data_IF_176460461729
#
_entry.id   IF_176460461729
#
_cell.length_a   1.000
_cell.length_b   1.000
_cell.length_c   1.000
_cell.angle_alpha   90.00
_cell.angle_beta   90.00
_cell.angle_gamma   90.00
#
_symmetry.space_group_name_H-M   'P 1'
#
loop_
_entity.id
_entity.type
_entity.pdbx_description
1 polymer ?
#
# COMPACT_ATOMS: atom_id res chain seq x y z
N UNK A 1 -29.70 -16.91 -17.54
CA UNK A 1 -30.02 -15.51 -17.27
C UNK A 1 -29.11 -14.82 -16.88
N UNK A 2 -28.56 -13.97 -17.24
CA UNK A 2 -26.89 -12.98 -16.97
C UNK A 2 -27.36 -11.76 -17.69
N UNK A 3 -28.68 -11.89 -19.05
CA UNK A 3 -28.24 -11.02 -19.69
C UNK A 3 -28.96 -9.40 -19.57
N UNK A 4 -29.20 -9.05 -18.14
CA UNK A 4 -29.84 -7.81 -17.64
C UNK A 4 -29.12 -7.06 -16.30
N UNK A 5 -27.96 -7.59 -15.97
CA UNK A 5 -26.95 -6.98 -15.05
C UNK A 5 -26.08 -5.65 -15.79
N UNK A 6 -26.83 -3.96 -16.23
CA UNK A 6 -26.01 -3.12 -16.51
C UNK A 6 -24.51 -3.33 -16.08
N UNK A 7 -23.49 -3.53 -16.60
CA UNK A 7 -22.33 -3.43 -15.64
C UNK A 7 -22.29 -1.84 -15.81
N UNK A 8 -21.88 -1.58 -14.26
CA UNK A 8 -21.76 -0.13 -14.09
C UNK A 8 -19.97 -0.15 -14.01
N UNK A 9 -20.10 1.49 -14.36
CA UNK A 9 -18.94 2.12 -14.96
C UNK A 9 -17.64 1.89 -13.69
N UNK A 10 -16.59 2.12 -14.75
CA UNK A 10 -15.09 1.76 -13.61
C UNK A 10 -14.63 2.73 -14.03
N UNK A 11 -13.85 3.62 -13.53
CA UNK A 11 -12.77 4.70 -13.40
C UNK A 11 -11.71 4.21 -13.26
N UNK A 12 -11.21 4.29 -14.36
CA UNK A 12 -9.22 3.55 -14.04
C UNK A 12 -8.41 4.59 -13.99
N UNK A 13 -8.16 4.99 -12.86
CA UNK A 13 -6.97 6.02 -12.39
C UNK A 13 -5.60 5.60 -13.07
N UNK A 14 -4.98 6.08 -13.38
CA UNK A 14 -3.60 6.22 -13.71
C UNK A 14 -2.66 7.71 -13.42
N UNK A 15 -1.87 7.19 -12.18
CA UNK A 15 -0.82 8.49 -12.15
C UNK A 15 -0.03 8.51 -12.90
N UNK A 16 0.85 9.13 -13.72
CA UNK A 16 1.71 9.58 -15.26
C UNK A 16 2.67 10.45 -14.80
N UNK A 17 4.00 9.63 -14.15
CA UNK A 17 5.22 10.89 -14.05
C UNK A 17 6.27 10.16 -14.22
N UNK A 18 7.36 10.17 -15.17
CA UNK A 18 8.30 9.36 -15.78
C UNK A 18 8.68 8.36 -16.04
N UNK A 19 7.36 7.52 -16.75
CA UNK A 19 7.18 6.22 -17.08
C UNK A 19 7.18 5.90 -18.58
N UNK A 20 7.63 6.96 -18.97
CA UNK A 20 7.56 6.59 -20.54
C UNK A 20 7.71 5.23 -21.41
N UNK A 21 9.18 4.01 -20.69
CA UNK A 21 9.12 2.68 -20.64
C UNK A 21 7.91 1.63 -20.77
N UNK A 22 7.25 2.64 -19.81
CA UNK A 22 6.06 0.83 -19.18
C UNK A 22 4.62 1.66 -19.20
N UNK A 23 4.52 2.74 -19.68
CA UNK A 23 3.32 3.64 -19.89
C UNK A 23 2.34 2.76 -20.39
N UNK A 24 2.90 2.18 -21.85
CA UNK A 24 2.12 1.83 -23.04
C UNK A 24 1.45 0.38 -22.64
N UNK A 25 2.65 -0.14 -22.36
CA UNK A 25 1.91 -1.54 -21.38
C UNK A 25 0.82 -1.67 -20.19
N UNK A 26 0.90 -0.70 -19.40
CA UNK A 26 0.15 -0.37 -18.74
C UNK A 26 -1.18 0.16 -18.94
N UNK A 27 -1.46 0.97 -19.81
CA UNK A 27 -2.72 1.04 -20.63
C UNK A 27 -3.22 -0.32 -21.25
N UNK A 28 -2.43 -0.48 -21.77
CA UNK A 28 -2.76 -2.05 -22.90
C UNK A 28 -3.28 -2.79 -21.84
N UNK A 29 -2.52 -3.35 -20.68
CA UNK A 29 -3.53 -3.74 -19.85
C UNK A 29 -4.58 -3.75 -19.16
N UNK A 30 -5.02 -2.73 -19.27
CA UNK A 30 -6.18 -2.01 -18.57
C UNK A 30 -7.62 -2.01 -20.14
N UNK A 31 -7.05 -1.64 -21.27
CA UNK A 31 -7.74 -1.77 -22.50
C UNK A 31 -8.00 -2.98 -22.96
N UNK A 32 -7.00 -4.09 -22.27
CA UNK A 32 -7.32 -5.53 -22.69
C UNK A 32 -8.64 -6.33 -21.83
N UNK A 33 -8.98 -5.58 -20.96
CA UNK A 33 -9.87 -6.41 -19.81
C UNK A 33 -11.10 -6.72 -20.69
N UNK A 34 -11.56 -8.17 -20.49
CA UNK A 34 -13.17 -8.33 -21.16
C UNK A 34 -14.30 -7.64 -20.47
N UNK A 35 -13.98 -6.69 -19.33
CA UNK A 35 -14.93 -5.68 -19.44
C UNK A 35 -15.24 -4.50 -20.01
N UNK A 36 -16.32 -4.26 -20.47
CA UNK A 36 -16.34 -3.47 -21.25
C UNK A 36 -16.81 -2.13 -20.72
N UNK A 37 -17.58 -1.88 -19.62
CA UNK A 37 -17.91 -0.54 -19.25
C UNK A 37 -16.76 0.17 -18.46
N UNK A 38 -15.99 0.59 -19.02
CA UNK A 38 -14.51 1.46 -18.49
C UNK A 38 -14.26 2.54 -18.88
N UNK A 39 -13.74 3.51 -17.92
CA UNK A 39 -13.01 4.63 -18.96
C UNK A 39 -11.85 4.83 -17.52
N UNK A 40 -10.59 5.27 -18.58
CA UNK A 40 -9.89 5.09 -17.73
C UNK A 40 -8.88 6.84 -18.00
N UNK A 41 -8.53 7.23 -16.91
CA UNK A 41 -8.27 8.64 -16.20
C UNK A 41 -6.76 8.51 -16.44
N UNK A 42 -6.17 9.40 -17.60
CA UNK A 42 -4.62 9.49 -17.22
C UNK A 42 -4.41 10.89 -16.59
N UNK A 43 -3.40 10.90 -15.27
CA UNK A 43 -3.33 12.33 -14.90
C UNK A 43 -1.75 12.20 -15.30
N UNK A 44 -1.07 12.93 -16.14
CA UNK A 44 0.28 13.34 -16.21
C UNK A 44 0.18 14.68 -15.50
N UNK A 45 1.36 13.97 -14.58
CA UNK A 45 1.44 15.09 -13.06
C UNK A 45 3.19 15.81 -13.73
N UNK A 46 2.95 16.40 -14.49
CA UNK A 46 3.87 17.21 -15.21
C UNK A 46 5.44 16.39 -15.92
N UNK A 47 5.18 15.04 -16.58
CA UNK A 47 6.21 14.28 -16.97
C UNK A 47 6.93 15.65 -17.77
N UNK A 48 8.36 15.19 -17.22
CA UNK A 48 9.14 15.80 -18.42
C UNK A 48 9.83 14.74 -19.63
N UNK A 49 9.46 13.62 -19.45
CA UNK A 49 9.69 12.51 -20.55
C UNK A 49 8.70 12.36 -21.78
N UNK A 50 8.08 11.31 -22.47
CA UNK A 50 7.36 11.00 -23.62
C UNK A 50 5.84 11.01 -23.07
N UNK A 51 5.82 11.47 -21.79
CA UNK A 51 4.38 10.60 -21.16
C UNK A 51 3.55 11.30 -21.50
N UNK A 52 3.68 12.85 -21.60
CA UNK A 52 2.73 13.72 -22.06
C UNK A 52 2.20 13.02 -23.55
N UNK A 53 3.17 12.78 -24.54
CA UNK A 53 2.75 12.53 -26.09
C UNK A 53 1.68 11.47 -26.17
N UNK A 54 2.47 10.33 -25.17
CA UNK A 54 1.75 9.02 -25.27
C UNK A 54 0.28 8.93 -24.98
N UNK A 55 -0.02 9.85 -23.54
CA UNK A 55 -1.05 10.26 -23.08
C UNK A 55 -2.08 10.20 -24.11
N UNK A 56 -1.82 11.76 -24.71
CA UNK A 56 -2.55 12.32 -26.16
C UNK A 56 -2.84 11.09 -26.95
N UNK A 57 -1.92 10.87 -27.76
CA UNK A 57 -1.79 9.82 -28.51
C UNK A 57 -2.95 8.40 -28.25
N UNK A 58 -3.24 8.12 -27.11
CA UNK A 58 -4.06 7.17 -26.61
C UNK A 58 -5.16 7.72 -26.68
N UNK A 59 -5.66 8.93 -25.74
CA UNK A 59 -7.22 9.48 -25.86
C UNK A 59 -7.56 9.96 -27.22
N UNK A 60 -6.47 10.24 -28.57
CA UNK A 60 -6.91 10.49 -29.56
C UNK A 60 -7.19 9.26 -30.19
N UNK A 61 -7.40 8.04 -30.16
CA UNK A 61 -7.32 6.53 -30.45
C UNK A 61 -8.56 6.00 -30.09
N UNK A 62 -8.52 6.48 -28.45
CA UNK A 62 -9.87 5.52 -27.75
C UNK A 62 -11.03 6.51 -27.04
N UNK A 63 -12.45 6.77 -27.13
CA UNK A 63 -13.38 7.73 -26.57
C UNK A 63 -13.20 7.14 -25.80
N UNK A 64 -12.92 6.33 -25.06
CA UNK A 64 -13.11 6.09 -23.31
C UNK A 64 -12.11 6.70 -22.25
N UNK A 65 -10.77 6.93 -23.22
CA UNK A 65 -9.52 7.52 -22.07
C UNK A 65 -10.19 9.49 -22.85
N UNK A 66 -9.66 9.33 -21.19
CA UNK A 66 -9.76 11.28 -20.49
C UNK A 66 -8.13 11.44 -20.16
N UNK A 67 -7.35 12.71 -20.53
CA UNK A 67 -6.37 12.81 -20.29
C UNK A 67 -6.23 14.50 -19.66
N UNK A 68 -5.50 14.18 -18.26
CA UNK A 68 -5.61 15.68 -17.55
C UNK A 68 -3.96 15.88 -17.45
N UNK A 69 -3.42 16.78 -17.56
CA UNK A 69 -1.92 17.41 -17.44
C UNK A 69 -2.21 18.22 -16.26
N UNK A 70 -1.13 18.19 -15.04
CA UNK A 70 -1.28 19.35 -13.98
C UNK A 70 0.51 19.69 -13.74
N UNK A 71 0.59 20.52 -12.79
CA UNK A 71 1.97 20.87 -12.59
C UNK A 71 2.35 19.60 -11.69
N UNK A 72 3.74 18.80 -11.49
CA UNK A 72 3.75 18.00 -10.28
C UNK A 72 3.85 18.03 -8.81
N UNK A 73 2.78 17.88 -8.53
CA UNK A 73 2.57 17.69 -6.78
C UNK A 73 2.32 16.31 -5.98
N UNK A 74 3.17 15.04 -7.27
CA UNK A 74 3.12 13.98 -6.87
C UNK A 74 1.79 12.88 -6.73
N UNK A 75 1.72 12.13 -6.79
CA UNK A 75 1.29 10.77 -6.96
C UNK A 75 -0.33 10.92 -6.38
N UNK A 76 -0.46 11.20 -5.26
CA UNK A 76 -1.14 11.52 -4.43
C UNK A 76 -2.35 12.58 -4.67
N UNK A 77 -1.74 13.70 -5.65
CA UNK A 77 -2.78 14.96 -6.10
C UNK A 77 -3.13 14.22 -7.35
N UNK A 78 -2.36 13.58 -8.37
CA UNK A 78 -3.13 12.77 -9.34
C UNK A 78 -3.60 12.20 -9.49
N UNK A 79 -3.74 11.32 -8.37
CA UNK A 79 -5.26 10.00 -8.02
C UNK A 79 -6.65 10.85 -7.44
N UNK A 80 -5.99 11.95 -6.84
CA UNK A 80 -6.94 12.97 -6.26
C UNK A 80 -7.50 13.47 -7.18
N UNK A 81 -6.98 14.19 -8.53
CA UNK A 81 -7.27 15.03 -9.54
C UNK A 81 -8.01 14.05 -10.54
N UNK A 82 -7.77 12.79 -10.73
CA UNK A 82 -8.42 11.44 -11.30
C UNK A 82 -9.77 11.31 -10.45
N UNK A 83 -9.85 11.41 -9.13
CA UNK A 83 -11.12 10.83 -8.27
C UNK A 83 -12.20 12.14 -8.46
N UNK A 84 -11.65 13.09 -8.70
CA UNK A 84 -12.73 14.58 -8.97
C UNK A 84 -13.17 14.71 -10.57
N UNK A 85 -12.98 14.04 -11.36
CA UNK A 85 -13.07 13.90 -12.68
C UNK A 85 -13.93 12.21 -12.98
N UNK A 86 -13.62 11.38 -12.13
CA UNK A 86 -14.54 9.89 -11.96
C UNK A 86 -15.82 10.12 -12.59
N UNK A 87 -16.26 9.57 -13.32
CA UNK A 87 -18.04 9.29 -13.21
C UNK A 87 -18.31 7.86 -13.12
N UNK A 88 -17.63 6.97 -12.57
CA UNK A 88 -17.35 5.51 -12.47
C UNK A 88 -18.23 5.36 -11.26
N UNK A 89 -18.94 4.43 -11.15
CA UNK A 89 -19.60 3.46 -9.56
C UNK A 89 -18.60 2.99 -8.67
N UNK A 90 -17.42 2.31 -9.35
CA UNK A 90 -16.62 2.10 -8.84
C UNK A 90 -15.03 3.14 -9.43
N UNK A 91 -13.94 3.14 -8.63
CA UNK A 91 -12.48 3.77 -8.91
C UNK A 91 -11.47 2.74 -8.55
N UNK A 92 -10.65 2.55 -9.73
CA UNK A 92 -9.58 1.29 -9.76
C UNK A 92 -7.91 2.27 -9.82
N UNK A 93 -7.22 1.99 -9.06
CA UNK A 93 -5.97 3.02 -9.07
C UNK A 93 -5.05 1.67 -10.05
N UNK A 94 -4.27 2.26 -10.72
CA UNK A 94 -2.97 1.79 -11.31
C UNK A 94 -1.68 2.64 -11.41
N UNK A 95 -0.63 2.03 -10.85
CA UNK A 95 0.58 2.79 -11.39
C UNK A 95 0.98 2.60 -12.55
N UNK A 96 1.39 3.93 -13.21
CA UNK A 96 1.71 3.92 -14.62
C UNK A 96 2.90 2.79 -15.18
N UNK A 97 3.59 2.17 -13.91
CA UNK A 97 5.06 1.48 -13.99
C UNK A 97 4.31 0.01 -13.96
N UNK A 98 3.38 0.06 -13.95
CA UNK A 98 2.33 -1.70 -13.16
C UNK A 98 1.47 -2.16 -14.24
N UNK A 99 0.85 -2.95 -14.11
CA UNK A 99 -0.49 -3.23 -14.48
C UNK A 99 -1.37 -4.51 -14.09
N UNK A 100 -2.43 -4.89 -14.63
CA UNK A 100 -3.23 -5.49 -14.04
C UNK A 100 -3.11 -6.72 -14.42
N UNK A 101 -3.04 -7.79 -13.76
CA UNK A 101 -2.96 -9.07 -14.15
C UNK A 101 -3.29 -10.10 -15.25
N UNK A 102 -4.47 -9.83 -15.31
CA UNK A 102 -5.53 -10.65 -16.00
C UNK A 102 -6.22 -10.10 -16.71
N UNK A 103 -6.75 -10.31 -18.06
CA UNK A 103 -8.15 -10.03 -18.77
C UNK A 103 -9.07 -9.28 -17.26
N UNK A 104 -9.17 -10.45 -17.32
CA UNK A 104 -10.86 -10.29 -15.94
C UNK A 104 -10.52 -9.98 -14.86
N UNK A 105 -9.26 -9.40 -14.61
CA UNK A 105 -9.25 -8.55 -13.53
C UNK A 105 -10.24 -7.67 -13.00
N UNK A 106 -10.96 -6.67 -14.07
CA UNK A 106 -11.73 -5.57 -13.75
C UNK A 106 -13.19 -6.31 -13.68
N UNK A 107 -13.73 -7.74 -14.32
CA UNK A 107 -14.73 -7.87 -13.96
C UNK A 107 -15.00 -8.66 -13.02
N UNK A 108 -14.04 -9.50 -12.62
CA UNK A 108 -14.52 -10.46 -11.32
C UNK A 108 -13.87 -9.27 -9.51
N UNK A 109 -13.35 -8.21 -9.93
CA UNK A 109 -13.36 -7.19 -8.87
C UNK A 109 -14.80 -6.72 -8.48
N UNK A 110 -15.63 -5.77 -9.82
CA UNK A 110 -16.80 -5.95 -9.64
C UNK A 110 -17.75 -6.72 -9.79
N UNK A 111 -17.64 -8.03 -10.01
CA UNK A 111 -18.85 -9.39 -9.57
C UNK A 111 -18.51 -9.35 -7.95
N UNK A 112 -16.80 -9.38 -7.36
CA UNK A 112 -17.32 -9.41 -6.16
C UNK A 112 -18.05 -7.92 -5.23
N UNK A 113 -17.74 -7.31 -5.61
CA UNK A 113 -18.00 -6.10 -4.91
C UNK A 113 -19.62 -6.15 -4.93
N UNK A 114 -20.36 -6.03 -6.42
CA UNK A 114 -21.75 -6.22 -6.44
C UNK A 114 -22.19 -7.17 -5.55
N UNK A 115 -21.43 -8.62 -5.52
CA UNK A 115 -22.44 -10.14 -4.79
C UNK A 115 -22.21 -9.44 -3.15
N UNK A 116 -21.14 -8.86 -2.99
CA UNK A 116 -20.78 -8.44 -1.20
C UNK A 116 -21.05 -7.29 -0.38
N UNK A 117 -21.91 -6.79 -1.94
CA UNK A 117 -21.91 -4.94 -1.42
C UNK A 117 -20.88 -4.39 -1.16
N UNK A 118 -19.85 -5.18 -1.21
CA UNK A 118 -18.31 -4.48 -0.91
C UNK A 118 -18.27 -3.06 -1.02
N UNK A 119 -17.38 -2.32 0.33
CA UNK A 119 -17.01 -0.93 -0.07
C UNK A 119 -15.96 -0.75 -0.87
N UNK A 120 -14.56 -1.99 -0.81
CA UNK A 120 -13.39 -2.25 -0.98
C UNK A 120 -13.03 -3.62 -1.51
N UNK A 121 -12.89 -3.79 -2.93
CA UNK A 121 -12.59 -5.19 -2.68
C UNK A 121 -11.19 -5.27 -3.47
N UNK A 122 -9.83 -6.25 -3.33
CA UNK A 122 -8.92 -6.72 -3.50
C UNK A 122 -8.82 -8.00 -3.83
N UNK A 123 -7.51 -8.32 -4.46
CA UNK A 123 -6.94 -9.71 -5.05
C UNK A 123 -5.25 -9.70 -4.48
N UNK A 124 -5.05 -10.75 -5.02
CA UNK A 124 -3.52 -10.88 -4.69
C UNK A 124 -2.62 -10.17 -5.30
N UNK A 125 -1.28 -9.84 -5.54
CA UNK A 125 -0.63 -9.18 -6.36
C UNK A 125 0.79 -10.22 -6.69
N UNK A 126 1.10 -10.21 -7.57
CA UNK A 126 2.27 -10.94 -8.13
C UNK A 126 3.95 -9.83 -8.65
N UNK A 127 4.87 -9.85 -8.73
CA UNK A 127 5.90 -9.19 -9.19
C UNK A 127 6.45 -9.84 -9.96
N UNK A 128 6.98 -8.84 -10.97
CA UNK A 128 7.68 -9.05 -12.10
C UNK A 128 8.59 -8.29 -12.73
N UNK A 129 9.43 -8.75 -13.02
CA UNK A 129 10.68 -7.86 -13.77
C UNK A 129 10.82 -8.45 -14.81
N UNK A 130 11.82 -8.01 -15.93
CA UNK A 130 12.51 -8.83 -17.44
C UNK A 130 11.81 -10.09 -17.71
N UNK A 131 12.31 -10.61 -16.48
CA UNK A 131 12.65 -12.30 -16.48
C UNK A 131 11.93 -12.70 -15.59
N UNK A 132 11.20 -12.56 -14.67
CA UNK A 132 10.44 -13.33 -13.84
C UNK A 132 9.63 -12.86 -13.39
N UNK A 133 8.32 -13.48 -13.12
CA UNK A 133 7.07 -13.39 -12.66
C UNK A 133 6.95 -13.95 -11.02
N UNK A 134 6.69 -13.40 -9.96
CA UNK A 134 6.50 -14.11 -8.89
C UNK A 134 5.29 -13.60 -8.02
N UNK A 135 4.79 -14.55 -7.38
CA UNK A 135 3.48 -14.00 -6.15
C UNK A 135 4.01 -13.33 -5.03
N UNK A 136 3.88 -11.99 -4.80
CA UNK A 136 4.02 -11.31 -3.64
C UNK A 136 3.08 -11.28 -2.51
N UNK A 137 2.03 -11.39 -2.73
CA UNK A 137 1.43 -11.32 -1.48
C UNK A 137 0.50 -12.72 -1.81
N UNK A 138 -0.23 -13.50 -0.73
CA UNK A 138 -1.41 -14.28 -0.55
C UNK A 138 -2.16 -13.68 0.50
N UNK A 139 -3.25 -12.85 0.59
CA UNK A 139 -4.17 -12.96 1.46
C UNK A 139 -4.84 -14.48 1.72
N UNK A 140 -5.54 -14.90 3.32
CA UNK A 140 -6.62 -15.89 2.95
C UNK A 140 -7.84 -15.40 3.81
N UNK A 141 -7.97 -14.09 3.47
CA UNK A 141 -8.93 -13.11 4.34
C UNK A 141 -10.30 -13.69 3.45
N UNK A 142 -11.73 -13.42 3.74
CA UNK A 142 -12.64 -13.79 3.40
C UNK A 142 -13.62 -12.55 3.02
N UNK A 143 -14.35 -12.15 2.27
CA UNK A 143 -15.03 -10.88 2.43
C UNK A 143 -15.89 -10.95 3.78
N UNK A 144 -16.14 -9.57 4.57
CA UNK A 144 -16.54 -9.52 5.29
C UNK A 144 -16.57 -7.93 6.30
N UNK A 145 -17.31 -7.47 7.05
CA UNK A 145 -16.63 -6.31 7.81
C UNK A 145 -15.91 -6.64 8.75
N UNK A 146 -14.54 -6.80 8.59
CA UNK A 146 -13.38 -6.85 9.56
C UNK A 146 -12.85 -5.91 10.28
N UNK A 147 -12.76 -4.68 9.95
CA UNK A 147 -12.08 -3.43 10.30
C UNK A 147 -12.22 -3.12 11.38
N UNK A 148 -13.11 -3.24 12.36
CA UNK A 148 -13.22 -3.35 13.68
C UNK A 148 -12.25 -4.40 14.39
N UNK A 149 -12.36 -5.28 13.90
CA UNK A 149 -11.23 -6.49 15.01
C UNK A 149 -9.59 -5.78 15.03
N UNK A 150 -9.08 -6.06 16.04
CA UNK A 150 -7.36 -5.49 15.84
C UNK A 150 -6.17 -6.65 15.08
N UNK A 151 -7.18 -7.97 15.49
CA UNK A 151 -6.04 -8.67 14.67
C UNK A 151 -6.03 -8.55 12.63
N UNK A 152 -7.41 -7.94 12.35
CA UNK A 152 -7.75 -7.34 10.79
C UNK A 152 -6.79 -6.58 10.81
N UNK A 153 -6.89 -5.30 11.43
CA UNK A 153 -5.79 -3.86 11.25
C UNK A 153 -4.25 -4.71 11.22
N UNK A 154 -4.30 -5.31 12.26
CA UNK A 154 -2.77 -6.09 12.48
C UNK A 154 -2.55 -6.75 11.19
N UNK A 155 -3.30 -7.56 10.13
CA UNK A 155 -3.26 -8.17 9.27
C UNK A 155 -2.67 -7.47 7.88
N UNK A 156 -3.49 -6.14 7.77
CA UNK A 156 -3.25 -5.55 7.07
C UNK A 156 -1.79 -4.74 6.53
N UNK A 157 -1.88 -4.82 7.58
CA UNK A 157 0.10 -4.04 7.81
C UNK A 157 1.20 -5.27 7.62
N UNK A 158 1.11 -6.20 8.07
CA UNK A 158 2.10 -7.07 8.55
C UNK A 158 2.52 -8.25 7.90
N UNK A 159 0.99 -9.17 7.97
CA UNK A 159 1.16 -10.45 7.14
C UNK A 159 0.50 -10.12 5.43
N UNK A 160 -1.05 -9.70 5.20
CA UNK A 160 -1.44 -9.31 4.21
C UNK A 160 -1.31 -8.09 3.26
N UNK A 161 -0.60 -7.17 4.11
CA UNK A 161 -0.63 -6.10 3.13
C UNK A 161 -1.60 -5.64 2.54
N UNK A 162 -2.84 -5.85 2.89
CA UNK A 162 -4.15 -4.90 2.34
C UNK A 162 -4.34 -3.72 2.24
N UNK A 163 -3.31 -2.89 3.59
CA UNK A 163 -3.62 -1.87 3.81
C UNK A 163 -2.47 -1.01 4.22
N UNK A 164 -1.64 -1.57 2.87
CA UNK A 164 -0.77 -0.72 2.53
C UNK A 164 -0.84 -0.03 1.17
N UNK A 165 -1.12 -0.76 0.03
CA UNK A 165 -1.27 0.11 -1.19
C UNK A 165 -2.85 0.48 -1.69
N UNK A 166 -2.90 1.33 -2.60
CA UNK A 166 -4.31 1.68 -3.02
C UNK A 166 -4.37 0.85 -4.51
N UNK A 167 -3.46 0.93 -4.81
CA UNK A 167 -3.00 -0.10 -6.60
C UNK A 167 -3.66 -1.38 -6.40
N UNK A 168 -4.73 -1.85 -7.51
CA UNK A 168 -5.52 -3.24 -7.47
C UNK A 168 -6.18 -3.16 -6.65
N UNK A 169 -7.10 -1.99 -6.28
CA UNK A 169 -8.15 -2.23 -5.40
C UNK A 169 -9.13 -1.38 -6.00
N UNK A 170 -10.54 -2.43 -5.84
CA UNK A 170 -11.78 -1.29 -6.73
C UNK A 170 -12.41 -1.23 -5.06
N UNK A 171 -12.50 0.37 -5.35
CA UNK A 171 -13.35 1.29 -4.09
C UNK A 171 -14.63 1.59 -4.86
N UNK A 172 -15.83 1.72 -4.15
CA UNK A 172 -16.75 1.67 -4.37
C UNK A 172 -16.94 4.12 -3.94
N UNK A 173 -17.10 4.34 -5.63
CA UNK A 173 -16.59 5.51 -5.41
C UNK A 173 -17.86 6.58 -4.55
N UNK A 174 -18.91 6.42 -4.07
CA UNK A 174 -19.74 6.61 -3.14
C UNK A 174 -19.03 6.93 -1.79
N UNK A 175 -18.76 5.64 -1.07
CA UNK A 175 -17.78 5.49 -0.25
C UNK A 175 -16.58 6.45 0.10
N UNK A 176 -15.93 7.32 -1.18
CA UNK A 176 -15.25 7.46 -0.97
C UNK A 176 -15.51 9.05 -0.95
N UNK A 177 -16.24 9.57 -1.38
CA UNK A 177 -17.11 10.88 -1.71
C UNK A 177 -18.05 11.27 -0.50
N UNK A 178 -18.74 10.65 -0.03
CA UNK A 178 -19.51 10.50 1.18
C UNK A 178 -18.58 10.68 2.55
N UNK A 179 -17.30 10.33 2.32
CA UNK A 179 -16.67 10.30 3.80
C UNK A 179 -15.28 11.00 2.68
N UNK A 180 -15.42 11.66 2.07
CA UNK A 180 -14.48 12.77 1.75
C UNK A 180 -13.26 12.74 1.63
N UNK A 181 -12.77 11.21 1.50
CA UNK A 181 -11.38 10.29 1.40
C UNK A 181 -10.57 11.37 0.41
N UNK A 182 -9.73 11.54 0.81
CA UNK A 182 -8.42 12.06 -0.41
C UNK A 182 -7.06 11.38 -0.25
N UNK A 183 -6.23 11.45 -0.76
CA UNK A 183 -4.76 11.39 -0.92
C UNK A 183 -4.30 12.28 -0.28
N UNK A 184 -2.89 12.31 0.79
CA UNK A 184 -2.38 12.93 1.30
C UNK A 184 -1.27 14.03 -0.06
N UNK A 185 -0.94 15.01 -0.07
CA UNK A 185 -0.35 15.34 -1.24
C UNK A 185 1.43 15.46 -0.70
N UNK A 186 1.81 13.98 -0.01
CA UNK A 186 2.82 14.28 -0.29
C UNK A 186 3.44 12.73 -0.88
N UNK A 187 4.95 13.02 -0.72
CA UNK A 187 5.93 11.98 -2.21
C UNK A 187 5.81 10.63 -1.94
N UNK A 188 5.30 10.71 -0.66
CA UNK A 188 5.61 8.73 -0.44
C UNK A 188 4.84 8.36 1.03
N UNK A 189 4.03 7.26 1.11
CA UNK A 189 3.07 6.52 1.32
C UNK A 189 1.84 7.58 1.92
N UNK A 190 1.16 8.08 0.79
CA UNK A 190 0.19 8.51 0.94
C UNK A 190 -0.80 7.46 0.59
N UNK A 191 -0.47 6.69 0.00
CA UNK A 191 -1.02 5.16 -0.37
C UNK A 191 -1.65 4.53 1.18
N UNK A 192 -0.78 4.68 2.06
CA UNK A 192 -0.77 3.88 3.05
C UNK A 192 -1.67 4.74 3.94
N UNK A 193 -1.54 5.70 4.10
CA UNK A 193 -2.33 6.88 4.62
C UNK A 193 -3.88 6.86 4.13
N UNK A 194 -3.99 6.82 3.25
CA UNK A 194 -5.31 6.89 2.32
C UNK A 194 -5.84 5.80 3.03
N UNK A 195 -4.98 3.79 2.87
CA UNK A 195 -6.06 2.90 3.01
C UNK A 195 -6.33 3.26 4.92
N UNK A 196 -5.08 3.54 5.00
CA UNK A 196 -5.59 4.04 6.76
C UNK A 196 -6.93 4.53 7.46
N UNK A 197 -6.99 5.65 6.69
CA UNK A 197 -8.19 6.68 6.73
C UNK A 197 -9.17 5.97 6.75
N UNK A 198 -9.39 5.13 5.06
CA UNK A 198 -10.29 4.47 4.44
C UNK A 198 -10.66 3.20 5.96
N UNK A 199 -9.83 2.68 6.42
CA UNK A 199 -10.14 1.38 7.73
C UNK A 199 -11.08 2.51 8.78
N UNK A 200 -10.71 3.82 8.86
CA UNK A 200 -11.66 4.01 9.94
C UNK A 200 -13.04 4.44 9.46
N UNK A 201 -13.20 3.86 8.56
CA UNK A 201 -15.10 4.49 8.23
C UNK A 201 -15.36 2.99 8.11
N UNK A 202 -15.13 1.88 8.80
CA UNK A 202 -15.72 0.27 8.35
C UNK A 202 -16.02 -0.21 7.40
N UNK A 203 -15.44 0.27 6.50
CA UNK A 203 -15.97 -0.09 4.97
C UNK A 203 -15.86 -1.78 4.80
N UNK A 204 -16.87 -2.10 4.37
CA UNK A 204 -17.38 -4.04 3.98
C UNK A 204 -15.82 -4.08 2.96
N UNK A 205 -15.35 -4.98 2.98
CA UNK A 205 -13.90 -5.86 2.13
C UNK A 205 -14.35 -6.69 1.77
N UNK A 206 -14.50 -6.93 0.12
CA UNK A 206 -14.70 -8.17 -0.56
C UNK A 206 -12.69 -8.94 -1.09
N UNK A 207 -12.60 -10.29 -1.08
CA UNK A 207 -11.77 -10.26 -1.03
C UNK A 207 -11.39 -11.39 -2.43
N UNK A 208 -10.94 -11.52 -3.25
CA UNK A 208 -10.34 -12.07 -4.30
C UNK A 208 -8.98 -13.01 -4.23
N UNK A 209 -9.15 -14.33 -4.11
CA UNK A 209 -8.09 -15.16 -3.97
C UNK A 209 -6.78 -15.25 -5.10
N UNK A 210 -7.27 -14.38 -6.42
CA UNK A 210 -6.79 -14.42 -7.56
C UNK A 210 -5.50 -13.68 -7.38
N UNK A 211 -4.54 -13.71 -8.64
CA UNK A 211 -3.85 -12.29 -8.63
C UNK A 211 -4.60 -11.27 -9.40
N UNK A 212 -4.62 -9.99 -9.58
CA UNK A 212 -4.94 -8.76 -9.80
C UNK A 212 -4.34 -7.77 -10.29
N UNK A 213 -3.16 -7.70 -9.67
CA UNK A 213 -1.55 -7.04 -10.12
C UNK A 213 -0.86 -7.46 -10.35
N UNK A 214 0.23 -6.60 -11.31
CA UNK A 214 1.37 -6.71 -11.89
C UNK A 214 2.55 -6.00 -10.98
N UNK A 215 2.93 -5.95 -10.20
CA UNK A 215 3.77 -4.84 -9.52
C UNK A 215 5.19 -4.84 -10.07
N UNK A 216 5.75 -4.11 -11.11
CA UNK A 216 6.50 -4.43 -11.96
C UNK A 216 7.78 -3.58 -10.45
N UNK A 217 9.16 -4.31 -11.00
CA UNK A 217 10.43 -3.92 -10.26
C UNK A 217 11.25 -3.65 -11.34
N UNK A 218 11.54 -2.44 -10.79
CA UNK A 218 12.31 -1.37 -11.72
C UNK A 218 13.54 -1.02 -11.15
N UNK A 219 14.42 -0.61 -12.01
CA UNK A 219 16.04 -0.08 -11.40
C UNK A 219 15.42 1.28 -11.24
N UNK A 220 16.01 2.37 -10.05
CA UNK A 220 15.29 3.83 -9.52
C UNK A 220 14.01 3.91 -9.49
N UNK A 221 12.80 2.88 -9.07
CA UNK A 221 12.09 2.85 -8.57
C UNK A 221 12.05 3.69 -7.54
N UNK A 222 10.98 4.51 -7.07
CA UNK A 222 10.97 5.56 -5.32
C UNK A 222 11.31 4.59 -4.34
N UNK A 223 10.35 3.51 -4.35
CA UNK A 223 10.76 2.09 -3.76
C UNK A 223 12.49 1.59 -2.96
N UNK A 224 13.04 1.65 -4.52
CA UNK A 224 14.69 1.64 -4.74
C UNK A 224 14.87 2.67 -4.05
N UNK A 225 15.08 3.64 -4.63
CA UNK A 225 16.18 4.87 -3.82
C UNK A 225 15.62 5.01 -2.17
N UNK A 226 14.78 4.11 -1.72
CA UNK A 226 14.90 4.01 -0.03
C UNK A 226 16.22 3.74 0.75
N UNK A 227 16.47 3.21 -0.29
CA UNK A 227 17.96 2.18 -0.04
C UNK A 227 19.42 3.61 0.13
N UNK A 228 18.74 4.46 -0.42
CA UNK A 228 20.19 5.71 -0.77
C UNK A 228 20.17 6.89 0.78
N UNK A 229 18.51 6.81 1.43
CA UNK A 229 18.08 7.80 2.66
C UNK A 229 17.20 7.12 3.60
N UNK A 230 17.98 5.77 4.45
CA UNK A 230 16.82 5.63 5.89
C UNK A 230 16.32 6.80 6.73
N UNK A 231 17.09 7.76 6.45
CA UNK A 231 16.90 8.69 7.38
C UNK A 231 16.07 9.90 7.23
N UNK A 232 15.05 9.62 5.83
CA UNK A 232 13.99 10.30 4.90
C UNK A 232 12.84 9.15 5.27
N UNK A 233 13.39 7.90 4.77
CA UNK A 233 12.12 7.37 5.15
C UNK A 233 11.98 7.15 6.96
N UNK A 234 12.56 7.32 7.65
CA UNK A 234 11.82 7.61 9.05
C UNK A 234 11.19 9.07 9.84
N UNK A 235 11.37 9.53 8.91
CA UNK A 235 10.89 10.96 8.76
C UNK A 235 9.35 10.64 8.60
N UNK A 236 9.17 9.79 7.55
CA UNK A 236 8.15 9.78 6.45
C UNK A 236 7.22 8.63 7.17
N UNK A 237 7.51 7.55 7.86
CA UNK A 237 7.17 6.95 8.65
C UNK A 237 6.33 7.94 10.03
N UNK A 238 6.85 8.56 9.99
CA UNK A 238 6.63 9.53 11.80
C UNK A 238 5.38 10.41 10.78
N UNK A 239 5.78 10.91 9.60
CA UNK A 239 5.05 12.17 9.33
C UNK A 239 3.36 11.29 8.81
N UNK A 240 3.29 9.79 8.44
CA UNK A 240 2.25 9.53 8.27
C UNK A 240 1.54 9.22 9.56
N UNK A 241 2.42 9.11 10.30
CA UNK A 241 1.49 9.18 11.81
C UNK A 241 1.44 9.94 12.55
N UNK A 242 1.53 11.24 12.30
CA UNK A 242 1.20 12.49 12.91
C UNK A 242 -0.03 12.72 12.10
N UNK A 243 -0.27 12.55 10.42
CA UNK A 243 -1.03 12.90 9.49
C UNK A 243 -2.33 12.04 10.60
N UNK A 244 -2.45 10.74 10.45
CA UNK A 244 -2.99 10.14 10.46
C UNK A 244 -3.84 10.32 11.61
N UNK A 245 -2.98 10.69 13.33
CA UNK A 245 -3.28 10.86 14.38
C UNK A 245 -4.10 12.53 14.51
N UNK A 246 -3.56 13.33 13.12
CA UNK A 246 -4.62 14.64 13.43
C UNK A 246 -5.90 14.31 12.81
N UNK A 247 -5.76 13.38 11.74
CA UNK A 247 -7.23 12.66 11.04
C UNK A 247 -8.03 12.49 12.20
N UNK A 248 -7.67 11.43 12.89
CA UNK A 248 -8.33 10.61 14.09
C UNK A 248 -8.80 11.97 15.38
N UNK A 249 -8.19 12.43 15.26
CA UNK A 249 -8.30 13.65 16.82
C UNK A 249 -9.36 14.73 16.18
N UNK A 250 -9.29 14.92 15.20
CA UNK A 250 -10.22 15.95 14.47
C UNK A 250 -11.58 15.20 14.72
N UNK A 251 -11.86 13.77 14.39
CA UNK A 251 -13.33 12.91 14.02
C UNK A 251 -13.44 12.66 16.02
N UNK A 252 -12.68 12.92 16.64
CA UNK A 252 -12.99 12.31 17.73
C UNK A 252 -12.62 10.52 18.13
N UNK A 253 -12.00 10.15 17.64
CA UNK A 253 -12.05 8.90 17.38
C UNK A 253 -10.55 7.96 17.49
N UNK A 254 -10.02 8.69 18.45
CA UNK A 254 -8.14 8.44 18.17
C UNK A 254 -8.24 6.93 18.86
N UNK A 255 -8.94 6.92 20.21
CA UNK A 255 -8.68 5.66 21.23
C UNK A 255 -9.03 4.07 20.48
N UNK A 256 -10.19 4.53 19.40
CA UNK A 256 -10.24 3.44 18.42
C UNK A 256 -9.32 2.89 17.52
N UNK A 257 -8.51 3.68 17.22
CA UNK A 257 -7.45 3.27 16.03
C UNK A 257 -6.53 3.42 16.75
N UNK A 258 -6.02 3.58 17.99
CA UNK A 258 -4.37 3.30 18.36
C UNK A 258 -3.70 2.43 17.93
N UNK A 259 -4.20 1.22 18.28
CA UNK A 259 -3.55 0.01 17.56
C UNK A 259 -3.16 0.28 16.25
N UNK A 260 -3.90 0.50 15.56
CA UNK A 260 -3.63 0.57 13.81
C UNK A 260 -1.96 1.77 13.97
N UNK A 261 -2.16 2.63 14.53
CA UNK A 261 -0.94 3.73 14.60
C UNK A 261 0.02 3.06 15.58
N UNK A 262 -0.25 2.12 16.10
CA UNK A 262 0.53 1.61 16.98
C UNK A 262 1.92 0.50 16.06
N UNK A 263 0.59 -0.29 14.97
CA UNK A 263 1.07 -1.52 14.37
C UNK A 263 1.96 -0.95 13.17
N UNK A 264 1.16 0.54 12.56
CA UNK A 264 2.03 1.36 11.73
C UNK A 264 3.53 1.55 12.24
N UNK A 265 3.61 2.30 13.93
CA UNK A 265 5.11 3.00 13.75
C UNK A 265 5.99 1.59 14.25
N UNK A 266 5.90 0.45 14.79
CA UNK A 266 5.70 -0.82 14.59
C UNK A 266 6.73 -1.08 13.61
N UNK A 267 6.04 -0.99 12.50
CA UNK A 267 6.34 -1.80 11.17
C UNK A 267 7.59 -0.49 10.75
N UNK A 268 7.47 0.63 11.20
CA UNK A 268 8.17 1.68 10.69
C UNK A 268 10.18 1.27 11.53
N UNK A 269 9.91 0.51 12.80
CA UNK A 269 11.18 -0.29 13.28
C UNK A 269 12.02 -1.22 12.75
N UNK A 270 11.04 -2.14 12.20
CA UNK A 270 11.19 -3.19 11.45
C UNK A 270 12.01 -2.70 10.02
N UNK A 271 10.78 -2.04 9.00
CA UNK A 271 11.68 -1.45 7.56
C UNK A 271 12.84 -0.67 8.05
N UNK A 272 12.95 0.66 9.22
CA UNK A 272 14.28 1.02 9.03
C UNK A 272 15.50 0.47 9.53
N UNK A 273 15.17 -0.90 10.35
CA UNK A 273 16.06 -1.69 10.85
C UNK A 273 16.56 -2.65 9.24
N UNK A 274 15.65 -3.28 8.90
CA UNK A 274 15.99 -3.74 7.64
C UNK A 274 16.82 -3.57 7.01
N UNK A 275 16.31 -1.81 6.60
CA UNK A 275 16.95 -1.53 5.36
C UNK A 275 18.29 -0.86 5.69
N UNK A 276 18.12 -0.43 6.68
CA UNK A 276 19.46 0.22 7.28
C UNK A 276 20.85 -0.84 7.65
N UNK A 277 20.34 -1.85 7.62
CA UNK A 277 21.34 -3.18 7.77
C UNK A 277 21.67 -4.31 6.31
N UNK A 278 21.17 -3.07 4.64
CA UNK A 278 21.44 -3.64 3.74
C UNK A 278 22.93 -2.43 3.42
N UNK A 279 23.37 -1.52 4.11
CA UNK A 279 23.98 -0.52 3.60
C UNK A 279 25.29 -1.14 3.25
N UNK A 280 26.42 -0.65 2.66
CA UNK A 280 27.60 -0.98 2.48
C UNK A 280 28.20 -0.44 3.96
N UNK A 281 29.46 -1.88 3.34
CA UNK A 281 30.10 -1.56 4.88
C UNK A 281 30.38 -2.97 5.84
N UNK A 282 30.91 -2.82 6.70
CA UNK A 282 30.80 -4.31 7.89
C UNK A 282 29.85 -4.38 8.53
N UNK A 283 29.59 -5.51 9.09
CA UNK A 283 28.31 -5.75 9.91
C UNK A 283 28.29 -4.69 11.23
N UNK A 284 29.65 -4.58 11.63
CA UNK A 284 29.76 -3.24 13.10
C UNK A 284 29.61 -2.11 12.73
N UNK A 285 29.64 -1.77 11.41
CA UNK A 285 29.18 -0.05 10.86
C UNK A 285 27.66 -0.52 10.81
N UNK A 286 27.12 -0.89 10.02
CA UNK A 286 25.79 -0.98 9.60
C UNK A 286 24.89 -1.15 11.26
N UNK A 287 25.56 -2.22 12.09
CA UNK A 287 24.61 -2.05 13.30
C UNK A 287 24.42 -0.87 14.08
N UNK A 288 26.06 -0.80 14.23
CA UNK A 288 25.84 0.75 14.53
C UNK A 288 24.93 1.86 14.16
N UNK A 289 24.74 2.18 12.90
CA UNK A 289 23.90 3.72 12.32
C UNK A 289 22.58 2.75 12.60
N UNK A 290 22.26 1.63 12.17
CA UNK A 290 21.18 1.05 12.67
C UNK A 290 20.40 1.58 14.03
N UNK A 291 21.34 0.94 14.87
CA UNK A 291 21.18 1.66 16.68
C UNK A 291 20.70 2.88 16.89
N UNK A 292 21.50 4.01 16.07
CA UNK A 292 21.36 5.43 15.87
C UNK A 292 19.64 5.66 15.07
N UNK A 293 19.73 5.04 13.94
CA UNK A 293 18.33 5.47 13.31
C UNK A 293 17.37 4.81 14.10
N UNK A 294 17.10 3.77 14.95
CA UNK A 294 16.09 2.92 15.73
C UNK A 294 15.88 3.93 16.58
N UNK A 295 16.81 4.49 17.07
CA UNK A 295 17.28 5.37 18.68
C UNK A 295 16.45 6.78 18.44
N UNK A 296 16.42 7.59 17.34
CA UNK A 296 16.27 8.56 16.80
C UNK A 296 14.44 8.86 16.52
N UNK A 297 13.95 7.68 15.66
CA UNK A 297 12.84 7.00 15.55
C UNK A 297 12.05 6.99 16.90
N UNK A 298 12.66 5.95 17.90
CA UNK A 298 12.25 5.84 19.09
C UNK A 298 11.66 6.74 20.10
N UNK A 299 12.69 8.09 19.87
CA UNK A 299 12.73 9.21 21.07
C UNK A 299 11.54 10.07 20.45
N UNK A 300 10.76 9.83 19.52
CA UNK A 300 9.02 10.54 18.70
C UNK A 300 7.91 10.17 19.72
N UNK A 301 7.23 11.51 20.45
CA UNK A 301 6.38 11.22 21.40
C UNK A 301 5.42 10.43 20.97
N UNK A 302 5.02 10.21 19.61
CA UNK A 302 3.77 9.15 19.52
C UNK A 302 4.68 7.64 19.57
N UNK A 303 5.49 7.67 19.13
CA UNK A 303 6.68 5.94 19.54
C UNK A 303 6.61 6.23 20.96
N UNK A 304 6.64 6.69 21.62
CA UNK A 304 6.94 7.02 23.59
C UNK A 304 5.48 6.87 23.89
N UNK A 305 4.62 6.86 23.25
CA UNK A 305 3.53 6.89 23.72
C UNK A 305 2.40 5.52 23.60
N UNK A 306 2.71 5.31 22.66
CA UNK A 306 1.99 4.02 21.70
C UNK A 306 3.14 2.50 21.80
N UNK A 307 3.93 2.63 22.18
CA UNK A 307 5.08 1.43 22.20
C UNK A 307 4.45 1.14 23.32
N UNK A 308 4.07 1.75 24.39
CA UNK A 308 3.82 0.97 25.82
C UNK A 308 2.42 0.09 25.96
N UNK A 309 1.63 0.61 24.73
CA UNK A 309 0.44 -0.31 24.81
C UNK A 309 0.44 -1.19 24.16
N UNK A 310 1.58 -1.49 23.35
CA UNK A 310 1.77 -3.10 22.39
C UNK A 310 2.55 -3.70 23.64
N UNK A 311 3.37 -3.28 24.20
CA UNK A 311 4.21 -4.18 25.15
C UNK A 311 3.89 -4.28 26.28
N UNK A 312 2.66 -3.66 26.96
CA UNK A 312 1.71 -4.13 27.85
C UNK A 312 0.44 -5.80 27.74
N UNK A 313 0.28 -5.50 26.30
CA UNK A 313 -0.53 -6.81 25.67
C UNK A 313 -1.76 -6.35 25.16
N UNK A 314 -2.19 -4.71 25.66
CA UNK A 314 -3.80 -4.28 25.35
C UNK A 314 -4.30 -4.60 23.82
N UNK A 315 -3.63 -4.56 22.87
CA UNK A 315 -3.77 -4.98 21.61
C UNK A 315 -3.19 -6.14 21.29
N UNK A 316 -2.04 -6.64 21.30
CA UNK A 316 -1.34 -7.96 21.07
C UNK A 316 -2.10 -9.26 21.72
N UNK A 317 -2.45 -9.24 22.63
CA UNK A 317 -3.31 -10.26 23.24
C UNK A 317 -4.60 -10.68 22.32
N UNK A 318 -4.97 -9.74 21.27
CA UNK A 318 -6.32 -9.35 20.52
C UNK A 318 -5.24 -10.29 19.22
N UNK A 319 -4.20 -10.36 18.95
CA UNK A 319 -3.99 -10.88 17.54
C UNK A 319 -4.17 -12.54 18.23
N UNK A 320 -4.53 -13.26 16.78
CA UNK A 320 -4.68 -14.87 16.88
C UNK A 320 -3.60 -15.84 16.60
N UNK A 321 -2.16 -15.15 16.06
CA UNK A 321 -1.46 -16.32 16.23
C UNK A 321 -0.27 -15.41 16.93
N UNK A 322 -0.12 -16.73 18.22
CA UNK A 322 0.57 -16.76 19.16
C UNK A 322 2.48 -16.00 19.03
N UNK A 323 2.80 -16.39 17.37
CA UNK A 323 4.08 -16.45 16.96
C UNK A 323 3.76 -14.34 16.93
N UNK A 324 2.73 -14.09 16.07
CA UNK A 324 3.11 -12.72 15.99
C UNK A 324 2.75 -11.89 17.34
N UNK A 325 1.91 -12.56 18.30
CA UNK A 325 1.80 -11.77 19.69
C UNK A 325 3.08 -12.09 20.46
N UNK A 326 4.05 -12.81 20.52
CA UNK A 326 5.08 -13.04 21.05
C UNK A 326 6.17 -11.57 20.01
N UNK A 327 6.21 -11.98 18.97
CA UNK A 327 7.34 -10.95 17.95
C UNK A 327 6.90 -9.57 18.53
N UNK A 328 5.64 -9.55 18.47
CA UNK A 328 5.01 -7.68 18.61
C UNK A 328 5.48 -7.37 20.08
N UNK A 329 4.92 -7.84 20.92
CA UNK A 329 5.12 -7.60 22.51
C UNK A 329 6.55 -7.75 22.90
N UNK A 330 7.58 -8.50 21.87
CA UNK A 330 9.03 -8.78 22.68
C UNK A 330 9.82 -7.21 21.94
N UNK A 331 9.54 -7.19 20.67
CA UNK A 331 10.02 -5.51 19.69
C UNK A 331 9.93 -4.55 20.48
N UNK A 332 8.10 -4.35 21.17
CA UNK A 332 7.64 -3.25 21.75
C UNK A 332 8.13 -3.24 23.31
N UNK A 333 8.35 -4.16 24.13
CA UNK A 333 9.45 -4.03 25.04
C UNK A 333 10.76 -3.60 25.01
N UNK A 334 11.24 -4.30 23.97
CA UNK A 334 12.80 -3.42 23.74
C UNK A 334 13.11 -1.78 23.25
N UNK A 335 11.86 -1.71 22.75
CA UNK A 335 11.71 -0.16 22.30
C UNK A 335 11.50 0.59 23.51
N UNK A 336 10.79 -0.09 24.52
CA UNK A 336 10.24 0.59 25.96
C UNK A 336 11.66 0.70 26.73
N UNK A 337 12.13 -0.20 26.46
CA UNK A 337 13.56 -0.07 27.66
C UNK A 337 14.86 0.54 26.58
N UNK A 338 14.69 0.89 25.64
CA UNK A 338 15.31 1.27 24.68
C UNK A 338 16.73 0.91 24.73
N UNK A 339 16.39 -0.76 24.09
CA UNK A 339 17.76 -1.65 24.40
C UNK A 339 17.74 -1.94 22.38
N UNK A 340 18.07 -0.92 22.09
CA UNK A 340 18.14 -0.52 20.11
C UNK A 340 19.32 -1.01 19.73
N UNK A 341 20.03 -1.83 20.45
CA UNK A 341 21.09 -2.81 20.33
C UNK A 341 20.74 -4.30 19.76
N UNK A 342 19.75 -4.72 21.13
CA UNK A 342 19.03 -6.34 21.12
C UNK A 342 18.14 -5.95 19.51
N UNK A 343 17.27 -4.90 19.69
CA UNK A 343 16.25 -4.96 18.86
C UNK A 343 17.23 -4.53 17.31
N UNK A 344 18.14 -4.23 17.03
CA UNK A 344 18.87 -3.76 15.47
C UNK A 344 19.86 -5.82 15.78
N UNK A 345 19.56 -6.48 16.35
CA UNK A 345 20.36 -8.26 16.16
C UNK A 345 19.17 -8.45 15.86
N UNK A 346 17.92 -8.64 16.91
CA UNK A 346 16.65 -9.14 16.62
C UNK A 346 16.40 -9.14 14.87
N UNK A 347 16.39 -7.99 14.32
CA UNK A 347 15.77 -7.55 13.18
C UNK A 347 16.73 -8.11 11.82
N UNK A 348 18.29 -8.27 12.46
CA UNK A 348 19.35 -8.73 11.53
C UNK A 348 19.34 -10.53 11.86
N UNK A 349 18.81 -11.07 12.48
CA UNK A 349 18.46 -12.22 12.78
C UNK A 349 17.13 -12.91 11.95
N UNK A 350 16.18 -12.16 11.68
CA UNK A 350 15.16 -12.38 11.53
C UNK A 350 14.94 -11.79 9.48
N UNK A 351 16.10 -10.95 9.22
CA UNK A 351 16.60 -10.98 8.17
C UNK A 351 17.36 -12.13 7.37
N UNK A 352 18.07 -12.87 8.39
CA UNK A 352 19.39 -14.23 7.65
C UNK A 352 18.13 -15.29 8.14
N UNK A 353 17.41 -15.32 8.93
CA UNK A 353 16.30 -16.81 8.54
C UNK A 353 15.12 -16.69 7.68
N UNK A 354 15.19 -15.57 6.79
CA UNK A 354 14.33 -15.35 5.23
C UNK A 354 12.81 -14.56 5.62
N UNK A 355 12.81 -14.48 7.16
CA UNK A 355 10.89 -13.85 7.22
C UNK A 355 10.64 -12.68 6.89
N UNK A 356 12.01 -11.82 6.58
CA UNK A 356 11.50 -10.46 6.12
C UNK A 356 11.42 -11.12 4.25
N UNK A 357 11.50 -12.55 3.67
CA UNK A 357 11.49 -12.75 1.94
C UNK A 357 10.01 -13.54 2.47
N UNK A 358 9.10 -13.78 3.56
CA UNK A 358 7.87 -13.23 3.46
C UNK A 358 6.77 -12.16 3.42
N UNK A 359 7.96 -10.83 3.42
CA UNK A 359 6.95 -9.56 4.04
C UNK A 359 7.36 -8.67 2.71
N UNK A 360 8.63 -8.88 2.24
CA UNK A 360 9.44 -8.28 1.28
C UNK A 360 10.01 -8.67 0.54
N UNK A 361 10.43 -10.06 0.31
CA UNK A 361 11.32 -10.87 -0.70
C UNK A 361 10.18 -12.35 -0.28
N UNK A 362 8.85 -12.97 -0.92
CA UNK A 362 8.84 -14.00 -1.69
C UNK A 362 9.92 -15.01 -1.99
N UNK A 363 10.26 -16.03 -1.89
CA UNK A 363 11.32 -17.23 -2.02
C UNK A 363 11.33 -16.85 -3.39
N UNK A 364 12.63 -16.47 -4.36
CA UNK A 364 13.07 -16.83 -5.67
C UNK A 364 12.75 -18.57 -5.34
N UNK A 365 12.39 -19.37 -5.58
CA UNK A 365 12.45 -20.75 -5.62
C UNK A 365 12.59 -20.84 -7.41
N UNK A 366 13.70 -21.44 -7.83
CA UNK A 366 14.46 -22.02 -9.00
C UNK A 366 13.32 -23.27 -9.06
N UNK A 367 12.12 -22.81 -10.06
CA UNK A 367 11.65 -24.30 -10.96
C UNK A 367 12.44 -23.63 -12.51
N UNK A 368 13.18 -24.74 -12.60
CA UNK A 368 13.87 -25.21 -14.12
C UNK A 368 11.83 -25.57 -14.98
#
# INVERSE_FOLDING_TARGET
MLSDRKFPLVSVIIPVYKTEKYLEECIASVLEQDYQNIEVILVDDGSPDNCPAICENYAEKYENIQVIHQENKGAGAARNRGMESAGGRYILFVDSDDCLDRKSTVRRLVEKAEEEQADIVTGNFRRFDALRCSEMNRHHLRGGSYTRTVDFRFKGFLTDNHLISDCGKLYRTSFLRENHLKHAEYRMMEDKLFNMMCCTYEPRYGFIQESVYLYRVTEGSVTGRYKENVGNMAKTWIHVAESFWYFTEKRGIQDDYEDLLAFHLLCGFFSIGSRSLQFEGDIKTRLRTTVKLLKSYGEHPLVKRLMPELASGNYVNKLQSFFWRTLVRTASILVCLRAYRVLAWGIAALNGLGTEKQTSRLKYKRTI
#
